data_IF_751139040036
#
_entry.id   IF_751139040036
#
_cell.length_a   1.000
_cell.length_b   1.000
_cell.length_c   1.000
_cell.angle_alpha   90.00
_cell.angle_beta   90.00
_cell.angle_gamma   90.00
#
_symmetry.space_group_name_H-M   'P 1'
#
loop_
_entity.id
_entity.type
_entity.pdbx_description
1 polymer ?
#
# COMPACT_ATOMS: atom_id res chain seq x y z
N UNK A 1 -59.76 -19.11 -20.94
CA UNK A 1 -59.34 -19.24 -19.45
C UNK A 1 -58.12 -19.48 -19.51
N UNK A 2 -57.57 -18.60 -18.70
CA UNK A 2 -56.13 -18.47 -18.23
C UNK A 2 -55.24 -18.81 -18.68
N UNK A 3 -54.02 -17.79 -19.11
CA UNK A 3 -52.62 -17.47 -19.96
C UNK A 3 -51.70 -18.20 -18.80
N UNK A 4 -51.05 -18.80 -19.04
CA UNK A 4 -49.42 -19.02 -18.34
C UNK A 4 -48.71 -17.78 -17.92
N UNK A 5 -48.79 -18.15 -16.37
CA UNK A 5 -47.17 -17.06 -16.21
C UNK A 5 -46.14 -17.34 -16.59
N UNK A 6 -45.74 -16.44 -17.61
CA UNK A 6 -44.37 -16.67 -17.53
C UNK A 6 -43.28 -16.37 -16.33
N UNK A 7 -42.57 -17.19 -15.81
CA UNK A 7 -40.93 -17.16 -15.06
C UNK A 7 -39.78 -16.50 -16.05
N UNK A 8 -40.12 -15.33 -15.40
CA UNK A 8 -38.75 -14.12 -15.68
C UNK A 8 -37.51 -14.97 -14.76
N UNK A 9 -36.67 -15.33 -15.23
CA UNK A 9 -35.62 -15.95 -14.43
C UNK A 9 -35.23 -14.36 -13.91
N UNK A 10 -34.78 -13.82 -12.78
CA UNK A 10 -33.78 -12.72 -12.61
C UNK A 10 -32.38 -13.44 -12.09
N UNK A 11 -31.78 -13.62 -13.41
CA UNK A 11 -30.08 -13.90 -12.99
C UNK A 11 -29.66 -12.85 -11.72
N UNK A 12 -29.62 -13.17 -10.78
CA UNK A 12 -28.65 -12.39 -10.10
C UNK A 12 -27.58 -12.60 -10.05
N UNK A 13 -26.95 -11.93 -11.13
CA UNK A 13 -25.54 -11.57 -11.13
C UNK A 13 -24.51 -11.20 -9.95
N UNK A 14 -24.09 -12.40 -9.36
CA UNK A 14 -23.59 -11.99 -7.86
C UNK A 14 -21.96 -11.25 -8.89
N UNK A 15 -22.14 -10.43 -8.14
CA UNK A 15 -20.66 -9.48 -7.97
C UNK A 15 -19.56 -9.62 -7.09
N UNK A 16 -19.21 -10.96 -7.66
CA UNK A 16 -18.05 -11.32 -6.91
C UNK A 16 -17.17 -10.49 -6.82
N UNK A 17 -16.63 -9.79 -5.61
CA UNK A 17 -15.75 -8.88 -5.38
C UNK A 17 -14.22 -9.06 -6.36
N UNK A 18 -13.68 -8.77 -7.41
CA UNK A 18 -12.60 -9.59 -7.99
C UNK A 18 -11.46 -9.27 -7.43
N UNK A 19 -11.02 -10.20 -6.63
CA UNK A 19 -9.72 -10.39 -5.81
C UNK A 19 -8.62 -9.06 -6.51
N UNK A 20 -8.71 -8.37 -5.86
CA UNK A 20 -7.74 -6.91 -5.96
C UNK A 20 -6.42 -8.00 -6.63
N UNK A 21 -6.06 -8.09 -8.04
CA UNK A 21 -4.82 -8.32 -8.44
C UNK A 21 -4.42 -7.61 -8.95
N UNK A 22 -2.71 -7.53 -8.39
CA UNK A 22 -2.01 -6.64 -9.19
C UNK A 22 -2.37 -6.29 -10.97
N UNK A 23 -2.59 -4.60 -11.12
CA UNK A 23 -3.05 -4.31 -12.69
C UNK A 23 -1.92 -3.74 -13.17
N UNK A 24 -0.41 -3.54 -12.66
CA UNK A 24 1.08 -3.43 -13.07
C UNK A 24 1.58 -4.34 -13.45
N UNK A 25 2.02 -4.16 -15.04
CA UNK A 25 3.25 -5.50 -15.35
C UNK A 25 4.65 -5.64 -14.41
N UNK A 26 5.27 -6.63 -13.36
CA UNK A 26 6.12 -6.72 -12.85
C UNK A 26 7.12 -6.30 -13.48
N UNK A 27 8.04 -5.67 -12.53
CA UNK A 27 9.25 -5.51 -12.52
C UNK A 27 9.27 -3.83 -13.56
N UNK A 28 8.01 -3.07 -13.61
CA UNK A 28 8.27 -2.10 -13.85
C UNK A 28 8.43 -1.21 -12.68
N UNK A 29 9.49 0.34 -13.14
CA UNK A 29 9.26 1.15 -11.93
C UNK A 29 8.50 2.26 -12.43
N UNK A 30 7.20 2.76 -12.07
CA UNK A 30 6.44 3.45 -12.03
C UNK A 30 6.55 4.81 -10.72
N UNK A 31 6.55 6.20 -11.54
CA UNK A 31 6.66 7.25 -10.45
C UNK A 31 5.11 7.35 -9.77
N UNK A 32 4.97 8.37 -8.90
CA UNK A 32 4.10 9.00 -8.68
C UNK A 32 4.18 9.71 -7.05
N UNK A 33 3.18 10.11 -6.14
CA UNK A 33 2.87 10.53 -5.01
C UNK A 33 2.71 10.01 -3.75
N UNK A 34 3.21 10.33 -2.33
CA UNK A 34 2.28 9.70 -1.43
C UNK A 34 1.85 10.68 -1.15
N UNK A 35 0.72 10.50 -0.47
CA UNK A 35 0.08 11.78 0.99
C UNK A 35 0.39 11.61 1.89
N UNK A 36 0.29 13.34 2.21
CA UNK A 36 0.58 13.66 3.31
C UNK A 36 -0.19 12.73 4.64
N UNK A 37 0.37 12.43 5.80
CA UNK A 37 -0.02 11.77 6.78
C UNK A 37 0.53 11.66 8.15
N UNK A 38 -0.35 11.43 8.54
CA UNK A 38 0.24 12.13 10.65
C UNK A 38 -0.30 10.65 10.81
N UNK A 39 0.73 9.58 11.53
CA UNK A 39 0.32 8.13 12.35
C UNK A 39 -0.58 8.23 13.73
N UNK A 40 -1.45 7.48 13.74
CA UNK A 40 -2.14 7.78 15.13
C UNK A 40 -1.72 7.50 16.39
N UNK A 41 -1.23 8.20 17.17
CA UNK A 41 -0.06 8.44 18.23
C UNK A 41 -0.46 7.54 19.69
N UNK A 42 0.42 6.60 19.97
CA UNK A 42 0.36 5.81 21.62
C UNK A 42 0.89 6.46 22.19
N UNK A 43 0.86 7.02 23.48
CA UNK A 43 1.55 7.92 24.15
C UNK A 43 2.60 9.35 23.73
N UNK A 44 1.88 10.11 23.28
CA UNK A 44 2.46 11.21 22.58
C UNK A 44 3.03 11.23 21.57
N UNK A 45 3.83 10.38 21.37
CA UNK A 45 4.79 9.79 19.85
C UNK A 45 4.14 9.99 18.66
N UNK A 46 4.74 11.07 17.56
CA UNK A 46 4.43 11.51 16.38
C UNK A 46 4.86 10.29 15.14
N UNK A 47 4.59 9.84 14.28
CA UNK A 47 5.20 9.90 13.27
C UNK A 47 4.24 10.47 12.08
N UNK A 48 5.01 11.06 10.83
CA UNK A 48 4.76 11.18 9.53
C UNK A 48 5.57 11.15 8.69
N UNK A 49 4.13 11.13 7.32
CA UNK A 49 4.94 11.05 6.14
C UNK A 49 4.08 12.19 5.81
N UNK A 50 5.29 13.20 4.58
CA UNK A 50 5.43 14.35 4.03
C UNK A 50 5.08 13.71 2.81
N UNK A 51 3.88 14.56 1.93
CA UNK A 51 3.84 14.35 0.84
C UNK A 51 4.97 14.56 -0.12
N UNK A 52 5.03 13.64 -1.00
CA UNK A 52 6.64 13.94 -2.12
C UNK A 52 6.63 12.92 -2.93
N UNK A 53 7.13 13.17 -3.48
CA UNK A 53 7.96 11.66 -5.01
C UNK A 53 8.06 10.69 -4.30
N UNK A 54 7.26 9.71 -4.86
CA UNK A 54 7.58 8.06 -4.86
C UNK A 54 7.53 7.37 -6.21
N UNK A 55 8.21 5.95 -5.99
CA UNK A 55 8.43 5.28 -7.29
C UNK A 55 7.62 3.85 -6.74
N UNK A 56 7.34 2.93 -7.22
CA UNK A 56 6.50 2.05 -7.15
C UNK A 56 6.73 0.77 -7.89
N UNK A 57 7.59 -0.67 -7.17
CA UNK A 57 7.90 -1.40 -8.25
C UNK A 57 7.59 -2.57 -7.60
N UNK A 58 6.79 -3.59 -7.80
CA UNK A 58 6.61 -5.06 -7.97
C UNK A 58 7.33 -5.61 -8.65
N UNK A 59 7.82 -6.64 -7.93
CA UNK A 59 8.88 -7.71 -8.42
C UNK A 59 7.89 -9.08 -9.00
N UNK A 60 7.96 -9.65 -9.58
CA UNK A 60 6.43 -10.50 -10.36
C UNK A 60 6.63 -11.49 -10.56
N UNK A 61 7.78 -12.08 -9.61
CA UNK A 61 7.65 -13.85 -9.17
C UNK A 61 8.24 -13.60 -8.01
N UNK A 62 8.39 -12.44 -6.96
CA UNK A 62 8.68 -13.00 -5.54
C UNK A 62 7.27 -12.27 -4.89
N UNK A 63 7.33 -12.60 -3.63
CA UNK A 63 6.57 -11.83 -2.35
C UNK A 63 7.32 -10.53 -2.02
N UNK A 64 7.91 -9.65 -2.88
CA UNK A 64 8.42 -8.39 -2.66
C UNK A 64 7.78 -7.65 -3.80
N UNK A 65 8.19 -6.30 -2.84
CA UNK A 65 7.64 -5.05 -3.54
C UNK A 65 8.50 -4.13 -3.29
N UNK A 66 9.03 -2.75 -4.39
CA UNK A 66 10.07 -1.51 -3.72
C UNK A 66 9.17 -0.28 -3.58
N UNK A 67 9.18 0.47 -2.51
CA UNK A 67 8.68 1.96 -2.87
C UNK A 67 9.45 2.44 -1.92
N UNK A 68 9.58 4.05 -2.87
CA UNK A 68 10.21 5.19 -2.40
C UNK A 68 9.53 6.27 -1.25
N UNK A 69 9.87 6.80 -0.39
CA UNK A 69 9.56 7.78 0.56
C UNK A 69 10.33 9.24 -0.14
N UNK A 70 9.40 10.69 0.16
CA UNK A 70 10.91 11.70 0.35
C UNK A 70 11.10 11.68 1.53
N UNK A 71 9.72 11.83 2.65
CA UNK A 71 10.42 11.77 3.77
C UNK A 71 9.16 11.22 4.52
N UNK A 72 9.74 10.32 5.54
CA UNK A 72 9.10 9.46 6.36
C UNK A 72 10.09 9.07 7.84
N UNK A 73 8.93 9.59 9.12
CA UNK A 73 9.89 9.91 10.13
C UNK A 73 9.24 9.29 11.39
N UNK A 74 9.88 8.38 12.27
CA UNK A 74 9.33 7.84 13.29
C UNK A 74 9.38 8.83 14.57
N UNK A 75 8.74 8.73 15.28
CA UNK A 75 9.21 9.51 16.90
C UNK A 75 9.81 10.76 16.58
N UNK A 76 9.14 11.83 15.32
CA UNK A 76 10.09 12.49 14.49
C UNK A 76 11.33 12.86 15.25
N UNK A 77 12.16 11.84 15.39
CA UNK A 77 13.40 11.18 15.52
C UNK A 77 14.26 10.64 14.72
N UNK A 78 13.37 9.63 13.72
CA UNK A 78 13.92 9.01 12.92
C UNK A 78 13.81 8.80 11.04
N UNK A 79 14.38 9.66 10.27
CA UNK A 79 14.55 9.93 9.27
C UNK A 79 14.36 8.25 8.45
N UNK A 80 13.88 7.96 7.73
CA UNK A 80 13.49 6.77 7.43
C UNK A 80 13.07 6.85 5.36
N UNK A 81 13.38 8.22 5.21
CA UNK A 81 13.48 8.71 3.64
C UNK A 81 13.88 8.21 2.72
N UNK A 82 13.72 7.81 1.78
CA UNK A 82 14.81 6.95 0.39
C UNK A 82 13.76 5.77 0.11
N UNK A 83 14.64 4.52 -0.05
CA UNK A 83 14.06 3.39 -0.59
C UNK A 83 13.60 2.28 0.39
N UNK A 84 12.57 2.14 0.60
CA UNK A 84 12.24 0.12 1.31
C UNK A 84 11.99 -0.27 0.82
N UNK A 85 11.92 -1.80 1.06
CA UNK A 85 11.70 -3.38 0.06
C UNK A 85 10.64 -3.89 1.45
N UNK A 86 9.41 -4.07 0.45
CA UNK A 86 8.36 -4.60 1.46
C UNK A 86 8.47 -6.53 0.86
N UNK A 87 8.09 -7.14 2.13
CA UNK A 87 8.39 -8.17 1.69
C UNK A 87 7.02 -8.81 2.16
N UNK A 88 6.20 -9.36 1.29
CA UNK A 88 5.36 -10.24 1.89
C UNK A 88 4.90 -11.53 2.78
N UNK A 89 4.42 -11.55 3.60
CA UNK A 89 3.81 -12.51 4.44
C UNK A 89 2.93 -13.02 3.95
N UNK A 90 1.98 -12.76 3.46
CA UNK A 90 0.35 -12.90 3.09
C UNK A 90 0.22 -11.74 2.21
N UNK A 91 -1.04 -11.53 1.24
CA UNK A 91 -1.45 -11.07 0.45
C UNK A 91 -1.29 -9.43 0.74
N UNK A 92 -2.01 -9.21 2.37
CA UNK A 92 -2.49 -7.97 2.41
C UNK A 92 -1.14 -7.63 3.74
N UNK A 93 -0.08 -8.21 4.08
CA UNK A 93 0.87 -8.23 4.86
C UNK A 93 2.35 -8.61 4.97
N UNK A 94 2.84 -8.16 5.81
CA UNK A 94 4.23 -8.41 5.86
C UNK A 94 5.57 -7.26 6.75
N UNK A 95 6.91 -7.16 6.51
CA UNK A 95 7.18 -5.87 6.84
C UNK A 95 7.98 -5.23 5.71
N UNK A 96 8.22 -4.02 6.38
CA UNK A 96 8.80 -2.99 5.02
C UNK A 96 9.89 -3.00 5.89
N UNK A 97 11.11 -3.25 4.94
CA UNK A 97 12.85 -2.77 5.49
C UNK A 97 13.42 -1.33 4.77
N UNK A 98 13.84 -0.50 5.35
CA UNK A 98 14.12 0.61 5.23
C UNK A 98 15.67 0.69 4.90
N UNK A 99 16.05 0.93 3.49
CA UNK A 99 17.63 0.38 3.21
C UNK A 99 18.88 1.37 3.63
N UNK A 100 18.52 2.81 4.08
CA UNK A 100 19.22 3.73 4.77
C UNK A 100 19.68 4.13 5.91
N UNK A 101 18.99 2.41 6.68
CA UNK A 101 18.73 2.87 8.10
C UNK A 101 19.50 1.88 8.76
N UNK A 102 20.61 1.15 8.54
CA UNK A 102 21.47 -0.11 9.44
C UNK A 102 21.72 0.27 10.99
N UNK A 103 21.73 1.04 11.29
CA UNK A 103 22.25 1.39 13.06
C UNK A 103 20.78 1.92 13.95
N UNK A 104 19.47 1.66 12.96
CA UNK A 104 18.25 1.86 13.78
C UNK A 104 17.83 0.78 14.37
N UNK A 105 16.74 1.17 15.58
CA UNK A 105 16.78 -0.14 16.51
C UNK A 105 15.67 -1.03 15.19
N UNK A 106 15.69 -2.40 15.27
CA UNK A 106 14.98 -3.42 14.73
C UNK A 106 13.76 -3.28 14.00
N UNK A 107 12.91 -2.48 14.86
CA UNK A 107 10.95 -2.19 14.92
C UNK A 107 11.15 -0.58 14.26
N UNK A 108 12.07 0.05 14.47
CA UNK A 108 12.13 0.99 13.26
C UNK A 108 12.35 0.85 11.71
N UNK A 109 13.49 0.20 11.84
CA UNK A 109 14.07 -0.44 10.51
C UNK A 109 13.59 -1.28 9.73
N UNK A 110 12.97 -2.44 9.94
CA UNK A 110 11.69 -3.56 9.90
C UNK A 110 10.12 -3.13 10.08
N UNK A 111 9.58 -2.60 10.58
CA UNK A 111 8.17 -2.22 10.94
C UNK A 111 7.57 -3.46 10.20
N UNK A 112 6.79 -4.07 10.86
CA UNK A 112 5.40 -4.55 10.24
C UNK A 112 4.32 -3.53 9.39
N UNK A 113 4.16 -4.44 8.32
CA UNK A 113 3.12 -3.39 7.52
C UNK A 113 1.79 -4.60 7.92
N UNK A 114 0.53 -3.45 7.37
CA UNK A 114 -0.50 -4.39 7.15
C UNK A 114 -1.87 -3.74 6.24
N UNK A 115 -2.42 -3.99 6.35
CA UNK A 115 -4.14 -3.91 5.34
C UNK A 115 -3.65 -3.36 3.87
N UNK A 116 -2.52 -4.00 2.90
CA UNK A 116 -2.28 -3.67 1.87
C UNK A 116 -3.37 -3.84 0.58
N UNK A 117 -3.56 -2.68 0.29
CA UNK A 117 -3.80 -2.88 -1.15
C UNK A 117 -3.65 -2.24 -2.12
N UNK A 118 -3.77 -2.99 -3.06
CA UNK A 118 -3.31 -2.64 -4.89
C UNK A 118 -4.76 -1.69 -5.72
N UNK A 119 -5.09 -0.73 -5.72
CA UNK A 119 -6.20 -0.62 -7.19
C UNK A 119 -6.02 0.18 -8.08
N UNK A 120 -6.15 -0.05 -9.40
CA UNK A 120 -5.92 0.73 -10.50
C UNK A 120 -7.20 1.00 -11.16
N UNK A 121 -7.20 2.34 -11.48
CA UNK A 121 -8.25 3.58 -12.03
C UNK A 121 -7.98 3.66 -13.44
N UNK A 122 -8.79 2.65 -14.53
CA UNK A 122 -8.55 2.81 -15.70
C UNK A 122 -8.53 4.09 -16.63
N UNK A 123 -9.99 4.77 -15.78
CA UNK A 123 -10.32 6.41 -16.42
C UNK A 123 -9.54 6.63 -15.78
N UNK A 124 -8.58 7.41 -15.08
CA UNK A 124 -8.11 7.88 -14.69
C UNK A 124 -6.42 7.92 -14.80
N UNK A 125 -5.96 6.69 -15.29
CA UNK A 125 -4.79 5.94 -15.29
C UNK A 125 -4.02 5.97 -14.07
N UNK A 126 -4.22 5.76 -13.18
CA UNK A 126 -3.21 5.82 -11.97
C UNK A 126 -3.88 4.41 -11.27
N UNK A 127 -2.65 4.15 -10.32
CA UNK A 127 -2.50 2.98 -9.48
C UNK A 127 -2.45 3.49 -7.98
N UNK A 128 -3.37 3.50 -7.42
CA UNK A 128 -3.37 3.54 -5.74
C UNK A 128 -2.67 2.24 -5.21
N UNK A 129 -1.80 2.59 -4.23
CA UNK A 129 -1.06 1.88 -2.84
C UNK A 129 -1.60 2.08 -1.81
N UNK A 130 -1.87 1.35 -0.71
CA UNK A 130 -2.45 1.92 0.61
C UNK A 130 -1.99 0.54 1.38
N UNK A 131 -1.79 1.19 3.01
CA UNK A 131 -1.19 0.11 4.02
C UNK A 131 -0.74 1.15 4.91
N UNK A 132 -0.70 0.08 5.97
CA UNK A 132 -0.63 1.27 7.51
C UNK A 132 1.12 0.27 7.85
N UNK A 133 1.90 1.18 8.37
CA UNK A 133 3.31 0.57 8.83
C UNK A 133 3.14 0.72 10.44
N UNK A 134 3.05 -0.34 11.36
CA UNK A 134 3.36 -0.41 12.80
C UNK A 134 4.73 0.03 13.28
N UNK A 135 4.76 1.48 13.40
CA UNK A 135 6.19 1.24 14.59
C UNK A 135 5.43 1.37 16.09
N UNK A 136 6.73 1.29 16.86
CA UNK A 136 6.31 0.79 18.21
C UNK A 136 5.30 1.68 19.14
N UNK A 137 5.24 2.88 18.66
CA UNK A 137 4.34 4.35 19.48
C UNK A 137 3.74 5.11 18.87
N UNK A 138 3.41 4.29 17.22
CA UNK A 138 2.30 5.01 16.62
C UNK A 138 1.92 3.82 14.59
N UNK A 139 0.74 4.32 14.05
CA UNK A 139 0.79 3.35 13.26
C UNK A 139 0.64 4.31 12.23
N UNK A 140 1.07 4.35 11.14
CA UNK A 140 1.10 5.42 9.99
C UNK A 140 0.44 5.22 8.35
N UNK A 141 -0.71 5.33 8.05
CA UNK A 141 -1.44 4.96 6.93
C UNK A 141 -0.72 5.69 5.86
N UNK A 142 -0.17 4.88 4.84
CA UNK A 142 0.46 4.94 3.61
C UNK A 142 -0.61 5.15 2.69
N UNK A 143 -0.66 6.00 2.16
CA UNK A 143 -1.39 6.08 0.39
C UNK A 143 -0.92 6.79 -0.54
N UNK A 144 -0.37 6.52 -1.34
CA UNK A 144 0.37 6.69 -2.78
C UNK A 144 -0.41 6.39 -3.91
N UNK A 145 0.09 7.26 -4.97
CA UNK A 145 -1.17 7.15 -6.34
C UNK A 145 0.17 7.35 -7.11
N UNK A 146 0.32 6.46 -8.30
CA UNK A 146 0.81 6.53 -9.61
C UNK A 146 0.33 6.58 -10.61
N UNK A 147 1.70 6.65 -12.10
CA UNK A 147 1.03 6.84 -12.79
C UNK A 147 0.66 5.46 -13.17
N UNK A 148 -0.33 5.36 -14.29
CA UNK A 148 -0.49 3.96 -14.65
C UNK A 148 0.01 3.78 -15.92
N UNK A 149 1.03 2.68 -16.40
CA UNK A 149 1.30 2.08 -17.48
C UNK A 149 -0.14 2.16 -18.53
#
# INVERSE_FOLDING_TARGET
>A
MRGLPGVVAIALATLLPSLAQAQTPPDVLIAGQTREAIGAVGFGARCYLNKGFSTFQRNGSSLKAVISFAEIVDQSSFDLGGQATMTFASPTSGNIHFKQTPTLPANVKDPPFSNYCETYNATAKQLVVQFSIAFPDCTLPIYAVYDGA
#
